data_IF_617736108187
#
_entry.id   IF_617736108187
#
_cell.length_a   1.000
_cell.length_b   1.000
_cell.length_c   1.000
_cell.angle_alpha   90.00
_cell.angle_beta   90.00
_cell.angle_gamma   90.00
#
_symmetry.space_group_name_H-M   'P 1'
#
loop_
_entity.id
_entity.type
_entity.pdbx_description
1 polymer ?
#
# COMPACT_ATOMS: atom_id res chain seq x y z
N UNK A 1 2.37 1.60 12.03
CA UNK A 1 1.06 1.32 11.86
C UNK A 1 0.54 0.04 11.24
N UNK A 2 1.57 -0.11 9.88
CA UNK A 2 1.72 -0.89 8.79
C UNK A 2 1.49 -2.41 8.62
N UNK A 3 2.07 -2.71 10.33
CA UNK A 3 1.67 -4.07 10.56
C UNK A 3 0.58 -4.62 11.85
N UNK A 4 -0.13 -3.75 11.73
CA UNK A 4 -1.29 -4.04 13.14
C UNK A 4 -0.68 -4.02 14.44
N UNK A 5 0.57 -4.54 14.62
CA UNK A 5 0.91 -5.03 16.18
C UNK A 5 0.41 -3.87 16.98
N UNK A 6 0.54 -2.69 17.02
CA UNK A 6 0.01 -1.85 18.53
C UNK A 6 -1.66 -2.00 18.37
N UNK A 7 -2.33 -2.20 17.43
CA UNK A 7 -3.88 -2.70 17.32
C UNK A 7 -4.27 -4.13 17.72
N UNK A 8 -3.68 -4.96 17.86
CA UNK A 8 -4.10 -6.52 18.54
C UNK A 8 -4.25 -7.29 17.40
N UNK A 9 -4.06 -6.91 16.18
CA UNK A 9 -4.61 -7.64 15.06
C UNK A 9 -3.81 -8.93 14.87
N UNK A 10 -2.38 -8.83 15.72
CA UNK A 10 -1.53 -10.14 15.38
C UNK A 10 -2.03 -11.25 16.76
N UNK A 11 -2.40 -10.39 17.90
CA UNK A 11 -3.70 -11.24 18.62
C UNK A 11 -4.25 -11.62 18.69
N UNK A 12 -5.42 -11.74 17.99
CA UNK A 12 -6.49 -11.86 17.37
C UNK A 12 -6.23 -12.96 16.38
N UNK A 13 -5.35 -12.98 15.17
CA UNK A 13 -5.29 -13.63 14.32
C UNK A 13 -4.04 -15.29 14.79
N UNK A 14 -3.60 -15.09 16.07
CA UNK A 14 -2.58 -15.46 16.98
C UNK A 14 -3.51 -16.68 17.49
N UNK A 15 -4.65 -15.78 18.17
CA UNK A 15 -5.72 -16.78 18.70
C UNK A 15 -6.33 -17.63 18.13
N UNK A 16 -6.62 -17.36 16.23
CA UNK A 16 -7.20 -18.63 15.46
C UNK A 16 -6.21 -19.31 15.04
N UNK A 17 -5.05 -19.44 15.43
CA UNK A 17 -3.41 -19.96 14.64
C UNK A 17 -3.71 -21.95 15.32
N UNK A 18 -3.60 -22.44 14.81
CA UNK A 18 -3.00 -23.71 15.08
C UNK A 18 -1.75 -23.75 15.64
N UNK A 19 -1.61 -24.43 16.86
CA UNK A 19 -0.47 -24.46 17.87
C UNK A 19 0.74 -25.13 17.00
N UNK A 20 0.88 -25.33 15.81
CA UNK A 20 1.59 -25.81 15.14
C UNK A 20 2.45 -24.49 13.62
N UNK A 21 1.80 -23.64 13.77
CA UNK A 21 2.13 -22.91 12.34
C UNK A 21 3.46 -22.06 13.30
N UNK A 22 4.55 -21.85 12.46
CA UNK A 22 5.54 -21.21 12.59
C UNK A 22 4.69 -19.31 12.72
N UNK A 23 4.45 -18.72 13.39
CA UNK A 23 4.02 -17.62 13.62
C UNK A 23 5.37 -16.47 13.53
N UNK A 24 6.40 -16.58 13.89
CA UNK A 24 7.61 -15.80 13.41
C UNK A 24 7.77 -15.84 12.19
N UNK A 25 7.42 -16.86 11.41
CA UNK A 25 7.88 -17.04 9.82
C UNK A 25 6.90 -16.61 9.05
N UNK A 26 5.62 -16.52 9.33
CA UNK A 26 4.86 -15.77 8.59
C UNK A 26 4.70 -14.74 9.08
N UNK A 27 4.92 -13.77 10.24
CA UNK A 27 4.61 -12.47 10.49
C UNK A 27 6.53 -11.64 10.02
N UNK A 28 7.27 -12.77 9.85
CA UNK A 28 8.97 -12.20 9.09
C UNK A 28 8.84 -11.88 7.26
N UNK A 29 7.49 -12.89 6.73
CA UNK A 29 7.30 -12.99 5.10
C UNK A 29 6.41 -11.43 5.08
N UNK A 30 5.57 -11.57 6.13
CA UNK A 30 4.14 -10.48 5.80
C UNK A 30 5.64 -9.03 6.03
N UNK A 31 5.98 -8.80 6.91
CA UNK A 31 6.92 -7.74 6.97
C UNK A 31 7.36 -7.45 6.09
N UNK A 32 8.49 -8.13 5.14
CA UNK A 32 9.55 -8.36 4.38
C UNK A 32 8.50 -7.85 2.69
N UNK A 33 7.12 -8.28 2.94
CA UNK A 33 6.59 -8.17 1.69
C UNK A 33 6.31 -6.94 1.99
N UNK A 34 5.59 -6.03 3.04
CA UNK A 34 4.95 -4.76 3.40
C UNK A 34 5.97 -4.11 2.74
N UNK A 35 7.32 -4.30 3.38
CA UNK A 35 8.26 -3.52 3.54
C UNK A 35 8.95 -3.18 1.72
N UNK A 36 8.97 -4.68 1.40
CA UNK A 36 9.04 -4.37 -0.60
C UNK A 36 7.73 -3.26 -0.90
N UNK A 37 7.13 -4.23 -0.96
CA UNK A 37 5.79 -3.20 -1.68
C UNK A 37 5.85 -1.69 -1.14
N UNK A 38 5.90 -1.08 -0.41
CA UNK A 38 6.12 -0.18 0.15
C UNK A 38 7.33 0.91 -0.39
N UNK A 39 8.56 -0.04 -1.16
CA UNK A 39 9.31 0.78 -1.37
C UNK A 39 9.39 0.76 -2.46
N UNK A 40 9.01 -0.25 -3.47
CA UNK A 40 8.41 -0.22 -5.09
C UNK A 40 7.47 0.63 -5.44
N UNK A 41 6.47 0.92 -4.42
CA UNK A 41 5.35 1.82 -4.46
C UNK A 41 6.20 3.47 -4.48
N UNK A 42 6.71 3.38 -3.23
CA UNK A 42 7.70 5.14 -3.60
C UNK A 42 8.40 5.07 -5.01
N UNK A 43 9.40 3.82 -5.63
CA UNK A 43 9.88 4.57 -6.52
C UNK A 43 8.88 4.47 -7.81
N UNK A 44 8.07 4.22 -7.94
CA UNK A 44 6.83 4.15 -8.70
C UNK A 44 6.35 5.55 -8.82
N UNK A 45 5.85 6.41 -7.68
CA UNK A 45 4.77 7.72 -6.71
C UNK A 45 5.80 8.49 -7.49
N UNK A 46 7.17 8.68 -6.50
CA UNK A 46 8.27 9.94 -6.59
C UNK A 46 8.35 10.71 -8.27
N UNK A 47 9.12 9.40 -8.95
CA UNK A 47 9.56 9.94 -10.33
C UNK A 47 8.15 10.94 -11.33
N UNK A 48 6.73 10.04 -11.33
CA UNK A 48 5.67 10.73 -11.54
C UNK A 48 5.13 12.19 -10.95
N UNK A 49 5.33 12.26 -9.39
CA UNK A 49 5.13 13.76 -8.70
C UNK A 49 6.30 14.51 -8.78
N UNK A 50 7.45 14.16 -9.37
CA UNK A 50 8.31 15.23 -9.94
C UNK A 50 8.47 15.60 -11.24
N UNK A 51 7.97 14.29 -12.12
CA UNK A 51 7.45 14.76 -13.85
C UNK A 51 6.44 15.88 -13.62
N UNK A 52 5.78 16.00 -12.92
CA UNK A 52 4.77 16.73 -13.09
C UNK A 52 4.65 18.05 -11.92
N UNK A 53 5.57 18.47 -11.62
CA UNK A 53 6.34 18.90 -10.53
C UNK A 53 5.09 19.22 -9.72
N UNK A 54 4.96 18.31 -8.61
CA UNK A 54 3.40 18.40 -7.85
C UNK A 54 4.17 18.26 -6.25
N UNK A 55 3.81 18.74 -5.31
CA UNK A 55 4.12 18.91 -3.95
C UNK A 55 4.24 17.54 -3.74
N UNK A 56 5.42 16.90 -3.25
CA UNK A 56 5.46 15.00 -2.23
C UNK A 56 4.81 15.20 -1.15
N UNK A 57 4.51 17.38 -0.67
CA UNK A 57 4.48 16.79 0.70
C UNK A 57 3.08 17.07 1.08
N UNK A 58 2.15 16.02 0.30
CA UNK A 58 0.72 16.40 0.16
C UNK A 58 -0.19 15.34 1.07
N UNK A 59 0.52 14.76 1.82
CA UNK A 59 0.15 13.71 2.42
C UNK A 59 -1.07 12.52 1.75
N UNK A 60 -2.40 12.81 2.65
CA UNK A 60 -3.44 12.19 2.47
C UNK A 60 -3.71 12.60 0.08
N UNK A 61 -3.46 13.89 0.16
CA UNK A 61 -3.77 14.61 -1.06
C UNK A 61 -2.79 13.79 -1.89
N UNK A 62 -1.85 13.39 -1.84
CA UNK A 62 -0.93 12.77 -3.24
C UNK A 62 -1.64 11.38 -3.42
N UNK A 63 -2.49 10.92 -2.77
CA UNK A 63 -3.12 9.61 -3.48
C UNK A 63 -4.58 9.83 -4.04
N UNK A 64 -5.17 11.17 -4.01
CA UNK A 64 -6.32 11.21 -4.23
C UNK A 64 -6.15 12.53 -5.21
N UNK A 65 -4.95 13.17 -5.61
CA UNK A 65 -4.75 14.24 -6.62
C UNK A 65 -3.67 13.93 -6.93
N UNK A 66 -2.69 13.89 -6.75
CA UNK A 66 -1.64 13.67 -7.49
C UNK A 66 -1.72 12.32 -8.50
N UNK A 67 -1.76 11.13 -7.68
CA UNK A 67 -2.28 9.80 -8.20
C UNK A 67 -3.25 10.29 -9.76
N UNK A 68 -4.50 10.42 -9.32
CA UNK A 68 -5.26 10.65 -10.31
C UNK A 68 -5.11 11.77 -11.25
N UNK A 69 -4.00 12.48 -11.61
CA UNK A 69 -4.06 13.49 -12.52
C UNK A 69 -2.69 13.02 -13.02
N UNK A 70 -1.63 12.35 -12.75
CA UNK A 70 -0.66 11.24 -12.77
C UNK A 70 -1.69 9.97 -13.78
N UNK A 71 -2.53 9.50 -14.05
CA UNK A 71 -3.46 8.52 -13.95
C UNK A 71 -3.40 8.89 -15.64
N UNK A 72 -4.59 9.98 -15.29
CA UNK A 72 -4.87 10.85 -16.61
C UNK A 72 -3.91 11.48 -17.64
N UNK A 73 -2.54 11.42 -17.00
CA UNK A 73 -1.84 11.99 -18.13
C UNK A 73 -1.35 11.09 -19.00
N UNK A 74 -1.58 9.51 -18.38
CA UNK A 74 -1.18 7.86 -19.42
C UNK A 74 -2.03 7.63 -20.23
N UNK A 75 -1.82 7.11 -21.49
CA UNK A 75 -2.55 6.71 -22.17
C UNK A 75 -3.31 5.04 -21.55
N UNK A 76 -4.79 5.20 -21.41
CA UNK A 76 -5.31 4.12 -20.59
C UNK A 76 -5.20 4.44 -18.75
N UNK A 77 -4.80 5.62 -18.86
CA UNK A 77 -5.09 6.15 -17.20
C UNK A 77 -6.42 5.82 -16.86
N UNK A 78 -7.58 5.71 -17.26
CA UNK A 78 -8.57 5.58 -16.43
C UNK A 78 -8.71 4.26 -16.01
N UNK A 79 -8.20 2.84 -16.83
CA UNK A 79 -8.34 2.08 -16.51
C UNK A 79 -7.05 1.48 -15.12
N UNK A 80 -5.96 2.13 -15.12
CA UNK A 80 -4.86 1.82 -14.62
C UNK A 80 -5.40 2.34 -13.18
N UNK A 81 -5.78 3.67 -13.13
CA UNK A 81 -6.28 4.77 -12.40
C UNK A 81 -7.66 3.53 -10.86
N UNK A 82 -8.39 3.26 -12.14
CA UNK A 82 -10.00 2.33 -11.69
C UNK A 82 -9.11 1.17 -10.55
N UNK A 83 -8.31 0.12 -11.50
CA UNK A 83 -7.90 -0.81 -10.87
C UNK A 83 -6.66 -0.74 -9.57
N UNK A 84 -6.09 0.58 -9.58
CA UNK A 84 -5.44 0.94 -8.61
C UNK A 84 -6.03 1.11 -7.16
N UNK A 85 -7.11 2.09 -7.39
CA UNK A 85 -7.59 2.76 -6.57
C UNK A 85 -8.91 1.39 -6.19
N UNK A 86 -9.18 0.52 -6.75
CA UNK A 86 -9.75 -0.66 -6.45
C UNK A 86 -9.03 -1.56 -5.70
N UNK A 87 -7.92 -1.67 -5.73
CA UNK A 87 -6.57 -2.63 -5.23
C UNK A 87 -6.65 -1.79 -3.90
N UNK A 88 -6.32 -0.48 -3.70
CA UNK A 88 -6.42 0.05 -2.62
C UNK A 88 -7.63 0.09 -1.71
N UNK A 89 -9.10 0.28 -1.83
CA UNK A 89 -10.13 -0.13 -1.42
C UNK A 89 -10.40 -1.68 -0.75
N UNK A 90 -9.75 -2.64 -1.68
CA UNK A 90 -9.32 -4.21 -0.61
C UNK A 90 -8.66 -4.45 0.15
N UNK A 91 -7.19 -3.49 -0.24
CA UNK A 91 -6.39 -3.48 0.83
C UNK A 91 -6.60 -2.78 2.14
N UNK A 92 -7.39 -1.64 1.96
CA UNK A 92 -8.18 -0.99 3.31
C UNK A 92 -9.55 -1.46 4.08
N UNK A 93 -10.20 -2.42 3.32
CA UNK A 93 -11.10 -3.37 4.11
C UNK A 93 -10.21 -4.84 4.49
N UNK A 94 -9.09 -5.04 4.43
CA UNK A 94 -8.60 -6.11 4.98
C UNK A 94 -7.67 -5.84 6.54
#
# INVERSE_FOLDING_TARGET
>A
FTLGVGMGVGISYGAYAPRRLPVGRSVMAVAVFDTGVSLLVGIAIFPIVFANNMEPSMGPGLMFVSLPYAFGNIMFGDLFGTLFFGLVLLAALG
#
